data_IF_258046693075
#
_entry.id   IF_258046693075
#
_cell.length_a   1.000
_cell.length_b   1.000
_cell.length_c   1.000
_cell.angle_alpha   90.00
_cell.angle_beta   90.00
_cell.angle_gamma   90.00
#
_symmetry.space_group_name_H-M   'P 1'
#
loop_
_entity.id
_entity.type
_entity.pdbx_description
1 polymer ?
#
# COMPACT_ATOMS: atom_id res chain seq x y z
N UNK A 1 7.42 8.23 14.65
CA UNK A 1 7.69 7.21 13.17
C UNK A 1 8.65 7.94 12.31
N UNK A 2 9.60 6.73 12.00
CA UNK A 2 11.12 7.38 11.11
C UNK A 2 10.68 6.72 9.81
N UNK A 3 10.91 7.96 8.28
CA UNK A 3 10.73 7.87 7.28
C UNK A 3 11.65 6.62 6.91
N UNK A 4 11.18 6.01 5.80
CA UNK A 4 11.76 4.61 5.06
C UNK A 4 12.82 5.74 4.01
N UNK A 5 13.98 5.07 3.62
CA UNK A 5 14.61 5.51 3.03
C UNK A 5 14.56 5.32 1.67
N UNK A 6 14.46 7.00 0.77
CA UNK A 6 14.22 7.03 -0.43
C UNK A 6 12.56 6.31 -1.09
N UNK A 7 11.55 6.53 -0.28
CA UNK A 7 10.25 5.92 -0.24
C UNK A 7 9.89 7.49 -1.10
N UNK A 8 9.97 8.71 -0.44
CA UNK A 8 9.30 9.85 -1.23
C UNK A 8 10.36 9.96 -2.61
N UNK A 9 11.35 9.59 -2.34
CA UNK A 9 11.91 9.81 -3.79
C UNK A 9 11.20 8.83 -4.80
N UNK A 10 10.89 7.36 -4.29
CA UNK A 10 10.05 7.02 -5.39
C UNK A 10 9.26 6.85 -5.82
N UNK A 11 8.01 7.55 -4.34
CA UNK A 11 6.65 8.57 -5.13
C UNK A 11 6.89 9.83 -5.92
N UNK A 12 8.36 10.73 -5.45
CA UNK A 12 8.41 11.65 -6.53
C UNK A 12 8.69 11.09 -7.78
N UNK A 13 9.67 10.30 -7.79
CA UNK A 13 9.90 9.62 -9.26
C UNK A 13 8.61 8.71 -10.29
N UNK A 14 7.77 8.19 -9.59
CA UNK A 14 6.78 7.75 -9.76
C UNK A 14 6.27 8.55 -10.97
N UNK A 15 5.28 10.09 -9.77
CA UNK A 15 4.89 10.14 -10.59
C UNK A 15 5.43 11.77 -11.39
N UNK A 16 6.83 12.15 -11.66
CA UNK A 16 7.17 12.50 -12.29
C UNK A 16 6.80 12.85 -13.71
N UNK A 17 6.41 12.06 -14.44
CA UNK A 17 5.73 11.86 -15.71
C UNK A 17 4.07 12.07 -15.96
N UNK A 18 3.42 12.07 -14.44
CA UNK A 18 2.25 11.59 -13.98
C UNK A 18 1.84 12.70 -13.00
N UNK A 19 2.16 13.99 -13.43
CA UNK A 19 1.85 14.80 -12.00
C UNK A 19 -0.02 15.67 -12.24
N UNK A 20 -0.35 14.85 -12.80
CA UNK A 20 -2.02 14.78 -12.69
C UNK A 20 -3.11 13.27 -11.90
N UNK A 21 -1.90 12.50 -11.89
CA UNK A 21 -2.37 11.07 -11.26
C UNK A 21 -2.43 11.60 -9.80
N UNK A 22 -3.86 11.54 -9.15
CA UNK A 22 -4.01 11.45 -7.85
C UNK A 22 -3.15 10.63 -6.78
N UNK A 23 -2.68 10.33 -5.74
CA UNK A 23 -2.10 9.73 -4.56
C UNK A 23 -3.06 9.27 -3.79
N UNK A 24 -3.62 7.96 -3.27
CA UNK A 24 -4.76 8.09 -2.15
C UNK A 24 -3.75 7.20 -0.71
N UNK A 25 -3.64 7.56 0.49
CA UNK A 25 -3.44 6.85 1.61
C UNK A 25 -4.13 6.42 2.15
N UNK A 26 -4.35 4.81 1.93
CA UNK A 26 -5.28 3.88 2.59
C UNK A 26 -4.61 3.11 3.99
N UNK A 27 -4.69 3.45 4.97
CA UNK A 27 -4.51 3.08 6.29
C UNK A 27 -5.48 2.63 7.05
N UNK A 28 -5.09 1.29 7.89
CA UNK A 28 -5.95 0.32 8.73
C UNK A 28 -5.96 1.50 10.17
N UNK A 29 -4.92 2.77 10.37
CA UNK A 29 -4.97 3.67 11.51
C UNK A 29 -6.19 4.69 11.55
N UNK A 30 -6.99 4.64 13.21
CA UNK A 30 -8.07 5.06 13.39
C UNK A 30 -7.63 7.00 12.63
N UNK A 31 -8.93 7.65 12.53
CA UNK A 31 -8.99 9.14 11.94
C UNK A 31 -8.84 10.32 13.17
N UNK A 32 -7.90 10.18 13.94
CA UNK A 32 -7.18 10.42 15.43
C UNK A 32 -6.23 10.74 15.19
N UNK A 33 -5.66 9.73 14.26
CA UNK A 33 -4.04 9.86 14.13
C UNK A 33 -3.67 10.68 12.90
N UNK A 34 -4.86 11.06 12.00
CA UNK A 34 -4.70 11.46 10.58
C UNK A 34 -3.84 12.73 10.83
N UNK A 35 -4.24 13.84 11.68
CA UNK A 35 -3.24 14.98 11.55
C UNK A 35 -1.93 14.55 11.96
N UNK A 36 -1.69 13.78 12.72
CA UNK A 36 0.08 13.35 12.63
C UNK A 36 0.47 12.75 11.82
N UNK A 37 -0.69 12.31 10.61
CA UNK A 37 0.18 11.48 9.13
C UNK A 37 0.37 12.50 8.65
N UNK A 38 -0.11 13.22 8.44
CA UNK A 38 -0.03 14.41 7.43
C UNK A 38 0.69 14.85 7.56
N UNK A 39 1.43 15.69 8.65
CA UNK A 39 2.11 16.44 9.37
C UNK A 39 4.09 15.69 8.77
N UNK A 40 3.71 14.35 9.11
CA UNK A 40 4.62 13.26 8.85
C UNK A 40 4.80 13.16 7.33
N UNK A 41 3.43 12.77 6.23
CA UNK A 41 3.66 12.66 4.89
C UNK A 41 4.56 14.05 4.34
N UNK A 42 3.73 15.25 4.94
CA UNK A 42 4.51 16.94 4.46
C UNK A 42 5.72 17.13 4.78
N UNK A 43 6.25 16.73 5.98
CA UNK A 43 7.31 16.87 6.50
C UNK A 43 8.60 16.12 5.93
N UNK A 44 8.39 15.16 4.71
CA UNK A 44 9.32 14.08 4.46
C UNK A 44 8.99 14.45 2.94
N UNK A 45 8.50 15.20 2.11
CA UNK A 45 8.14 15.38 0.94
C UNK A 45 6.85 14.43 0.39
N UNK A 46 6.27 13.52 1.17
CA UNK A 46 5.51 12.88 0.13
C UNK A 46 4.35 13.82 -0.45
N UNK A 47 3.75 13.18 -1.23
CA UNK A 47 2.99 13.76 -2.27
C UNK A 47 1.56 14.00 -1.52
N UNK A 48 0.95 14.73 -2.03
CA UNK A 48 -0.54 15.58 -1.27
C UNK A 48 -1.39 14.84 -1.78
N UNK A 49 -2.34 14.40 -0.74
CA UNK A 49 -3.68 12.70 -1.18
C UNK A 49 -4.13 12.93 -0.52
N UNK A 50 -5.65 12.00 -0.45
CA UNK A 50 -6.45 12.32 0.70
C UNK A 50 -6.24 10.88 1.45
N UNK A 51 -6.57 10.89 2.41
CA UNK A 51 -6.47 9.93 3.89
C UNK A 51 -7.46 9.11 3.50
N UNK A 52 -7.60 7.94 3.41
CA UNK A 52 -8.67 6.85 3.79
C UNK A 52 -8.36 6.20 5.19
N UNK A 53 -8.99 6.53 6.44
CA UNK A 53 -8.67 6.12 7.17
C UNK A 53 -9.92 4.95 7.85
N UNK A 54 -9.81 4.24 9.24
CA UNK A 54 -10.53 3.62 9.51
C UNK A 54 -11.31 4.14 10.57
N UNK A 55 -12.90 4.46 10.40
CA UNK A 55 -13.39 4.82 11.81
C UNK A 55 -13.49 4.31 12.99
N UNK A 56 -12.74 4.72 14.07
CA UNK A 56 -12.72 4.04 15.39
C UNK A 56 -14.36 4.14 16.10
N UNK A 57 -14.87 3.28 16.11
CA UNK A 57 -16.49 3.24 17.24
C UNK A 57 -16.87 2.00 16.79
N UNK A 58 -18.03 1.82 17.71
CA UNK A 58 -18.92 0.84 17.65
C UNK A 58 -19.92 0.76 16.31
N UNK A 59 -19.84 -0.02 15.50
CA UNK A 59 -20.95 -0.48 14.60
C UNK A 59 -22.26 -1.07 15.19
N UNK A 60 -23.10 -1.37 14.10
CA UNK A 60 -24.58 -1.92 14.40
C UNK A 60 -24.07 -3.34 14.53
N UNK A 61 -23.09 -4.14 13.52
CA UNK A 61 -22.58 -5.36 13.29
C UNK A 61 -21.14 -6.06 14.30
N UNK A 62 -20.35 -4.43 15.18
CA UNK A 62 -19.63 -5.58 16.28
C UNK A 62 -18.96 -4.05 16.61
N UNK A 63 -17.48 -4.50 17.69
CA UNK A 63 -17.05 -4.12 18.25
C UNK A 63 -15.50 -3.21 17.76
N UNK A 64 -14.99 -3.84 16.75
CA UNK A 64 -14.11 -3.41 15.61
C UNK A 64 -14.41 -3.37 14.16
N UNK A 65 -14.28 -2.53 13.36
CA UNK A 65 -14.05 -2.51 11.90
C UNK A 65 -13.01 -2.87 11.84
N UNK A 66 -12.72 -4.86 11.28
CA UNK A 66 -11.84 -4.82 10.33
C UNK A 66 -10.70 -4.10 9.54
N UNK A 67 -9.62 -3.65 10.00
CA UNK A 67 -8.38 -2.63 8.95
C UNK A 67 -8.54 -3.51 7.62
N UNK A 68 -8.55 -4.97 7.53
CA UNK A 68 -8.38 -5.69 6.76
C UNK A 68 -9.37 -5.69 5.87
N UNK A 69 -10.51 -5.78 6.43
CA UNK A 69 -11.98 -5.23 5.48
C UNK A 69 -11.81 -4.05 5.19
N UNK A 70 -11.62 -3.23 5.77
CA UNK A 70 -11.67 -1.72 5.47
C UNK A 70 -10.90 -1.32 3.93
N UNK A 71 -9.49 -2.27 3.84
CA UNK A 71 -8.16 -2.01 2.95
C UNK A 71 -9.15 -2.58 1.60
N UNK A 72 -9.89 -3.32 2.31
CA UNK A 72 -9.88 -3.84 0.77
C UNK A 72 -11.28 -3.48 -0.05
N UNK A 73 -12.71 -3.03 0.93
CA UNK A 73 -13.82 -2.58 0.73
C UNK A 73 -13.09 -0.94 0.23
N UNK A 74 -12.34 0.02 0.55
CA UNK A 74 -11.57 0.98 -0.24
C UNK A 74 -11.28 0.90 -1.07
N UNK A 75 -10.37 0.22 -1.34
CA UNK A 75 -9.27 -0.64 -2.71
C UNK A 75 -10.57 -0.84 -3.42
N UNK A 76 -11.28 -1.84 -3.27
CA UNK A 76 -12.47 -2.32 -4.36
C UNK A 76 -13.18 -0.96 -4.69
N UNK A 77 -13.75 0.07 -4.21
CA UNK A 77 -14.35 1.13 -4.40
C UNK A 77 -13.75 2.18 -5.26
N UNK A 78 -12.78 2.42 -4.81
CA UNK A 78 -11.53 2.98 -5.68
C UNK A 78 -11.58 2.64 -7.01
N UNK A 79 -11.01 1.33 -7.31
CA UNK A 79 -11.29 0.98 -8.74
C UNK A 79 -12.69 1.06 -9.62
N UNK A 80 -13.15 0.85 -8.88
CA UNK A 80 -14.79 1.16 -9.31
C UNK A 80 -15.29 2.08 -9.53
N UNK A 81 -14.99 3.19 -8.72
CA UNK A 81 -15.59 4.34 -9.00
C UNK A 81 -14.35 5.52 -10.34
N UNK A 82 -13.20 4.79 -10.05
CA UNK A 82 -12.45 5.42 -11.14
C UNK A 82 -11.58 4.50 -11.87
N UNK A 83 -12.70 3.83 -13.19
CA UNK A 83 -12.46 2.84 -13.42
C UNK A 83 -11.19 3.71 -14.97
N UNK A 84 -11.44 4.35 -14.77
CA UNK A 84 -10.28 5.14 -16.51
C UNK A 84 -8.55 4.82 -15.37
N UNK A 85 -8.32 4.96 -14.57
CA UNK A 85 -7.03 4.69 -13.59
C UNK A 85 -6.38 3.28 -14.36
N UNK A 86 -4.99 3.71 -14.29
CA UNK A 86 -4.57 1.98 -13.72
C UNK A 86 -3.85 2.42 -12.22
N UNK A 87 -3.74 1.18 -11.45
CA UNK A 87 -2.88 1.52 -10.03
C UNK A 87 -1.82 0.55 -9.67
N UNK A 88 -1.10 1.64 -9.24
CA UNK A 88 0.52 1.03 -8.35
C UNK A 88 -0.08 0.86 -6.84
N UNK A 89 -0.42 -0.39 -6.90
CA UNK A 89 -0.16 -0.51 -5.31
C UNK A 89 1.02 -0.42 -4.32
N UNK A 90 1.16 -0.03 -3.32
CA UNK A 90 2.24 0.40 -2.47
C UNK A 90 2.05 0.08 -0.79
N UNK A 91 2.51 -0.84 -0.03
CA UNK A 91 2.41 -1.15 0.84
C UNK A 91 3.52 -1.95 1.85
N UNK A 92 3.40 -2.39 2.49
CA UNK A 92 4.26 -3.31 3.62
C UNK A 92 3.91 -5.15 3.80
N UNK A 93 4.62 -5.85 3.89
CA UNK A 93 4.74 -7.34 4.81
C UNK A 93 4.80 -7.70 5.90
N UNK A 94 4.42 -6.28 6.95
CA UNK A 94 3.97 -6.04 8.09
C UNK A 94 2.79 -5.91 8.19
N UNK A 95 1.83 -6.13 7.38
CA UNK A 95 0.49 -6.46 7.35
C UNK A 95 -0.12 -6.94 6.14
N UNK A 96 -1.37 -7.11 5.95
CA UNK A 96 -1.66 -8.26 5.47
C UNK A 96 -2.03 -7.54 3.99
N UNK A 97 -0.92 -6.11 3.39
CA UNK A 97 -1.52 -5.21 2.07
C UNK A 97 -0.81 -6.47 0.92
N UNK A 98 0.53 -7.71 0.72
CA UNK A 98 0.49 -8.62 0.01
C UNK A 98 -0.73 -9.54 -0.10
N UNK A 99 -1.47 -9.75 0.80
CA UNK A 99 -2.79 -10.35 0.38
C UNK A 99 -4.10 -9.48 -0.17
N UNK A 100 -3.74 -8.70 0.01
CA UNK A 100 -4.96 -7.78 -0.10
C UNK A 100 -4.63 -7.09 -1.67
N UNK A 101 -3.75 -7.29 -1.56
CA UNK A 101 -3.11 -6.23 -3.38
C UNK A 101 -3.04 -7.50 -4.37
N UNK A 102 -2.68 -8.81 -4.07
CA UNK A 102 -3.10 -9.70 -4.35
C UNK A 102 -4.46 -10.09 -4.96
N UNK A 103 -5.34 -10.52 -4.23
CA UNK A 103 -7.00 -10.18 -4.20
C UNK A 103 -7.26 -9.19 -5.34
N UNK A 104 -7.23 -7.74 -4.93
CA UNK A 104 -7.53 -7.01 -5.86
C UNK A 104 -6.72 -7.17 -7.48
N UNK A 105 -5.46 -7.58 -7.39
CA UNK A 105 -4.47 -7.80 -8.49
C UNK A 105 -5.61 -8.80 -9.92
N UNK A 106 -5.78 -9.95 -9.10
CA UNK A 106 -6.95 -11.37 -9.70
C UNK A 106 -8.04 -10.96 -10.08
N UNK A 107 -8.91 -9.59 -8.94
CA UNK A 107 -9.89 -9.05 -8.96
C UNK A 107 -10.06 -8.21 -10.82
N UNK A 108 -9.32 -7.21 -10.25
CA UNK A 108 -9.14 -6.08 -11.69
C UNK A 108 -7.91 -6.32 -12.47
N UNK A 109 -7.64 -7.29 -13.18
CA UNK A 109 -6.54 -7.05 -13.78
C UNK A 109 -5.68 -6.69 -14.60
N UNK A 110 -6.71 -5.76 -14.50
CA UNK A 110 -6.24 -4.35 -16.58
C UNK A 110 -6.10 -3.21 -15.57
N UNK A 111 -7.28 -2.56 -14.37
CA UNK A 111 -6.06 -1.60 -13.68
C UNK A 111 -5.03 -1.99 -12.82
N UNK A 112 -5.00 -3.11 -11.98
CA UNK A 112 -4.03 -3.21 -11.47
C UNK A 112 -2.51 -3.04 -12.20
N UNK A 113 -2.00 -2.62 -12.25
CA UNK A 113 -0.71 -2.34 -13.16
C UNK A 113 0.65 -2.57 -12.97
N UNK A 114 0.75 -2.70 -11.68
CA UNK A 114 1.75 -3.53 -10.80
C UNK A 114 1.35 -3.43 -8.87
N UNK A 115 2.48 -4.01 -8.51
CA UNK A 115 1.93 -4.21 -7.14
C UNK A 115 3.73 -3.99 -6.32
N UNK A 116 4.01 -2.94 -5.52
CA UNK A 116 5.49 -2.63 -4.98
C UNK A 116 4.83 -3.47 -2.81
N UNK A 117 5.65 -3.98 -2.31
CA UNK A 117 5.78 -4.21 -1.15
C UNK A 117 6.99 -4.37 -0.68
N UNK A 118 7.20 -3.15 0.15
CA UNK A 118 8.15 -2.89 1.41
C UNK A 118 8.87 -4.23 2.17
N UNK A 119 9.69 -4.77 2.03
CA UNK A 119 9.99 -6.02 3.08
C UNK A 119 10.67 -5.49 4.57
N UNK A 120 9.77 -5.54 5.63
CA UNK A 120 10.04 -5.34 6.92
C UNK A 120 11.45 -6.26 7.46
N UNK A 121 12.27 -5.68 8.37
CA UNK A 121 13.35 -6.35 8.96
C UNK A 121 12.60 -7.20 10.05
N UNK A 122 13.10 -7.98 10.10
CA UNK A 122 12.48 -8.96 11.57
C UNK A 122 12.30 -8.16 12.84
N UNK A 123 13.14 -6.95 13.19
CA UNK A 123 12.67 -6.17 13.97
C UNK A 123 11.97 -5.18 13.76
N UNK A 124 11.46 -4.72 12.48
CA UNK A 124 10.77 -4.66 12.11
C UNK A 124 9.55 -4.75 12.35
N UNK A 125 9.39 -6.24 11.84
CA UNK A 125 8.33 -6.81 12.06
C UNK A 125 7.55 -7.59 13.56
N UNK A 126 8.45 -7.13 14.68
CA UNK A 126 8.59 -7.25 15.89
C UNK A 126 7.47 -6.41 15.86
N UNK A 127 8.28 -5.21 15.54
CA UNK A 127 7.39 -3.98 16.37
C UNK A 127 5.89 -3.27 15.85
N UNK A 128 5.68 -4.19 14.48
CA UNK A 128 4.34 -3.97 13.63
C UNK A 128 3.42 -5.07 14.31
N UNK A 129 3.52 -6.23 14.25
CA UNK A 129 2.68 -7.28 14.68
C UNK A 129 3.07 -8.35 15.74
N UNK A 130 4.39 -8.32 16.70
CA UNK A 130 4.74 -8.65 17.83
C UNK A 130 5.35 -10.16 17.21
N UNK A 131 5.87 -10.38 15.85
CA UNK A 131 6.71 -11.32 15.46
C UNK A 131 7.45 -11.07 14.38
N UNK A 132 8.23 -12.43 14.30
CA UNK A 132 9.58 -11.51 13.77
C UNK A 132 9.45 -12.03 12.56
N UNK A 133 8.07 -12.85 11.75
CA UNK A 133 8.06 -13.30 10.62
C UNK A 133 6.99 -12.67 9.98
N UNK A 134 6.89 -12.37 8.82
CA UNK A 134 5.82 -11.95 7.80
C UNK A 134 4.70 -12.45 8.22
N UNK A 135 3.54 -11.40 8.03
CA UNK A 135 2.07 -11.97 8.20
C UNK A 135 2.15 -12.77 6.96
N UNK A 136 1.78 -13.96 6.79
CA UNK A 136 1.16 -14.82 6.07
C UNK A 136 0.10 -15.71 6.18
N UNK A 137 -1.24 -15.89 5.03
CA UNK A 137 -2.51 -16.53 5.41
C UNK A 137 -2.11 -18.03 5.46
N UNK A 138 -1.81 -18.85 6.26
CA UNK A 138 -1.17 -19.79 5.93
C UNK A 138 -1.91 -20.77 4.84
N UNK A 139 -3.09 -20.26 3.94
CA UNK A 139 -3.59 -21.21 3.23
C UNK A 139 -4.09 -21.02 1.46
N UNK A 140 -2.70 -19.69 1.21
CA UNK A 140 -2.80 -19.10 0.04
C UNK A 140 -2.05 -20.07 -0.86
N UNK A 141 -2.61 -20.53 -1.68
CA UNK A 141 -1.87 -21.52 -3.10
C UNK A 141 -1.45 -20.60 -3.75
N UNK A 142 0.10 -20.80 -3.89
CA UNK A 142 1.02 -19.77 -4.74
C UNK A 142 0.94 -19.94 -6.20
N UNK A 143 -0.23 -19.73 -6.64
CA UNK A 143 -0.66 -19.39 -8.09
C UNK A 143 0.67 -18.36 -8.45
N UNK A 144 1.31 -18.59 -9.53
CA UNK A 144 2.24 -17.75 -10.04
C UNK A 144 1.36 -16.10 -10.35
N UNK A 145 1.77 -15.01 -9.49
CA UNK A 145 1.23 -13.85 -9.85
C UNK A 145 1.03 -13.47 -11.65
N UNK A 146 -0.44 -13.69 -11.82
CA UNK A 146 -0.59 -12.80 -12.94
C UNK A 146 -0.18 -11.64 -12.89
N UNK A 147 -0.26 -10.87 -12.01
CA UNK A 147 0.20 -9.31 -12.17
C UNK A 147 1.68 -9.03 -12.01
N UNK A 148 2.04 -7.35 -11.88
CA UNK A 148 4.26 -7.29 -11.78
C UNK A 148 3.71 -7.18 -10.78
N UNK A 149 5.04 -8.09 -9.75
CA UNK A 149 5.01 -7.53 -8.11
C UNK A 149 6.89 -7.21 -8.04
N UNK A 150 6.57 -6.23 -7.32
CA UNK A 150 8.24 -5.97 -6.92
C UNK A 150 8.46 -5.73 -5.13
N UNK A 151 9.64 -6.46 -4.52
CA UNK A 151 9.65 -6.15 -3.41
C UNK A 151 10.87 -5.78 -3.14
N UNK A 152 11.44 -4.89 -2.03
CA UNK A 152 12.67 -4.45 -1.44
C UNK A 152 12.45 -3.97 -0.13
N UNK A 153 13.37 -4.14 0.88
CA UNK A 153 12.92 -3.25 1.96
C UNK A 153 13.03 -1.83 2.19
N UNK A 154 13.52 -1.04 0.94
CA UNK A 154 13.18 0.72 0.85
C UNK A 154 12.91 0.97 -0.49
N UNK A 155 12.76 2.57 -0.40
CA UNK A 155 12.21 3.02 -2.08
C UNK A 155 13.19 3.33 -3.00
N UNK A 156 14.47 3.17 -2.94
CA UNK A 156 14.98 3.13 -3.76
C UNK A 156 15.45 1.74 -4.70
N UNK A 157 15.17 0.36 -3.83
CA UNK A 157 15.12 -1.11 -4.19
C UNK A 157 14.08 -0.67 -5.15
N UNK A 158 12.85 -0.62 -4.32
CA UNK A 158 11.19 -0.60 -5.23
C UNK A 158 11.29 0.19 -6.26
N UNK A 159 12.04 1.09 -6.31
CA UNK A 159 11.96 1.89 -7.27
C UNK A 159 12.86 1.37 -8.61
N UNK A 160 13.90 1.02 -8.11
CA UNK A 160 14.86 0.45 -9.07
C UNK A 160 14.33 -0.83 -10.07
N UNK A 161 13.39 -1.74 -9.74
CA UNK A 161 12.53 -2.95 -9.58
C UNK A 161 11.47 -2.53 -9.98
N UNK A 162 10.78 -1.31 -10.20
CA UNK A 162 9.55 -1.11 -11.23
C UNK A 162 9.81 -0.39 -12.06
N UNK A 163 11.69 0.08 -12.20
CA UNK A 163 12.31 0.58 -13.30
C UNK A 163 12.36 -0.86 -14.76
N UNK A 164 13.01 -1.94 -13.62
CA UNK A 164 12.98 -2.85 -14.41
C UNK A 164 12.05 -3.80 -14.88
N UNK A 165 11.02 -3.86 -14.35
CA UNK A 165 9.67 -4.12 -14.82
C UNK A 165 8.92 -2.97 -15.75
N UNK A 166 9.66 -1.97 -16.62
CA UNK A 166 8.86 -1.32 -17.49
C UNK A 166 7.74 -0.83 -16.68
N UNK A 167 8.17 -0.52 -15.51
CA UNK A 167 6.27 0.04 -14.63
C UNK A 167 6.58 1.36 -14.42
N UNK A 168 7.72 1.76 -14.41
CA UNK A 168 8.56 3.39 -13.98
C UNK A 168 9.33 3.25 -15.46
N UNK A 169 9.13 4.48 -16.19
CA UNK A 169 10.34 5.06 -17.14
C UNK A 169 9.27 4.60 -18.48
N UNK A 170 9.37 5.86 -19.17
CA UNK A 170 8.82 5.91 -20.56
C UNK A 170 9.38 7.43 -20.25
#
# INVERSE_FOLDING_TARGET
RRPVNGMSTMYSEVLRHHADVPVFYLSTGAWNVAPALELFLERHGYPPGPLLMTDWGPTAEGWFRSGRAHKRTELRRLVEELPQLRWLLIGDDGQHDPEIYAEAAEEFPEQIRAVAIRQLSAAQQVLTHGTPEPIHDRGAVRTTPRHTEVRSPDGFGLLAALRERGVVGG
#
